data_IF_928243612435
#
_entry.id   IF_928243612435
#
_cell.length_a   1.000
_cell.length_b   1.000
_cell.length_c   1.000
_cell.angle_alpha   90.00
_cell.angle_beta   90.00
_cell.angle_gamma   90.00
#
_symmetry.space_group_name_H-M   'P 1'
#
loop_
_entity.id
_entity.type
_entity.pdbx_description
1 polymer ?
#
# COMPACT_ATOMS: atom_id res chain seq x y z
N UNK A 1 -7.35 -4.60 8.47
CA UNK A 1 -5.66 -4.45 9.09
C UNK A 1 -5.42 -3.21 8.55
N UNK A 2 -4.75 -2.34 9.50
CA UNK A 2 -4.01 -1.58 9.27
C UNK A 2 -2.06 -1.60 8.78
N UNK A 3 -1.66 -1.23 7.49
CA UNK A 3 -0.07 -1.21 8.34
C UNK A 3 0.56 -0.10 7.82
N UNK A 4 1.43 0.30 9.07
CA UNK A 4 2.09 1.99 8.92
C UNK A 4 3.32 1.97 8.50
N UNK A 5 4.00 2.72 7.10
CA UNK A 5 4.92 2.81 6.82
C UNK A 5 5.73 3.77 7.39
N UNK A 6 6.64 4.04 7.99
CA UNK A 6 7.50 5.09 8.30
C UNK A 6 9.02 5.20 7.76
N UNK A 7 9.18 6.58 6.91
CA UNK A 7 10.80 6.48 6.32
C UNK A 7 10.92 5.95 5.13
N UNK A 8 11.88 5.61 4.71
CA UNK A 8 11.80 5.26 3.36
C UNK A 8 11.21 4.14 2.59
N UNK A 9 11.23 4.09 1.62
CA UNK A 9 10.64 2.79 1.03
C UNK A 9 11.94 2.71 0.11
N UNK A 10 12.57 1.98 0.67
CA UNK A 10 13.75 1.15 -0.35
C UNK A 10 13.80 -0.31 -0.12
N UNK A 11 15.25 -0.55 -0.48
CA UNK A 11 15.87 -2.18 -0.53
C UNK A 11 15.75 -2.24 1.00
N UNK A 12 15.84 -1.26 2.16
CA UNK A 12 16.32 -1.90 3.62
C UNK A 12 14.44 -2.07 4.33
N UNK A 13 14.12 -1.32 3.64
CA UNK A 13 12.14 -1.41 4.62
C UNK A 13 11.58 -2.64 3.59
N UNK A 14 11.86 -2.59 2.45
CA UNK A 14 11.19 -3.19 1.56
C UNK A 14 10.62 -4.93 1.90
N UNK A 15 11.46 -6.06 2.51
CA UNK A 15 11.39 -7.17 2.69
C UNK A 15 10.90 -7.52 3.81
N UNK A 16 10.56 -6.25 5.17
CA UNK A 16 9.93 -6.17 6.22
C UNK A 16 8.41 -5.91 5.39
N UNK A 17 8.27 -4.50 5.00
CA UNK A 17 6.95 -4.50 4.73
C UNK A 17 6.12 -5.24 3.74
N UNK A 18 6.73 -6.26 3.12
CA UNK A 18 6.46 -7.42 2.11
C UNK A 18 6.25 -8.42 2.82
N UNK A 19 6.89 -9.14 3.85
CA UNK A 19 6.55 -10.12 4.57
C UNK A 19 4.86 -9.08 5.62
N UNK A 20 4.74 -8.07 6.20
CA UNK A 20 3.72 -7.83 6.22
C UNK A 20 2.25 -8.16 5.57
N UNK A 21 2.24 -7.46 4.61
CA UNK A 21 1.84 -7.34 3.62
C UNK A 21 0.87 -8.71 2.79
N UNK A 22 2.26 -10.06 2.98
CA UNK A 22 1.64 -11.16 2.65
C UNK A 22 0.75 -11.53 4.01
N UNK A 23 1.37 -11.92 4.88
CA UNK A 23 0.79 -12.19 6.13
C UNK A 23 -0.54 -11.65 6.50
N UNK A 24 -0.91 -10.44 5.80
CA UNK A 24 -2.35 -9.46 5.92
C UNK A 24 -3.36 -10.37 4.87
N UNK A 25 -2.60 -10.40 3.37
CA UNK A 25 -3.31 -11.41 2.80
C UNK A 25 -3.53 -12.57 2.31
N UNK A 26 -2.85 -13.36 3.49
CA UNK A 26 -3.14 -15.15 4.07
C UNK A 26 -4.05 -15.42 5.09
N UNK A 27 -4.84 -13.89 5.60
CA UNK A 27 -6.10 -14.60 6.29
C UNK A 27 -7.04 -14.60 5.61
N UNK A 28 -8.45 -15.44 6.30
CA UNK A 28 -8.84 -15.84 5.64
C UNK A 28 -10.49 -14.74 5.46
N UNK A 29 -10.84 -14.98 4.75
CA UNK A 29 -12.14 -14.23 4.66
C UNK A 29 -11.64 -12.65 3.18
N UNK A 30 -11.61 -12.53 2.36
CA UNK A 30 -11.34 -11.45 1.70
C UNK A 30 -10.69 -10.22 2.23
N UNK A 31 -9.61 -10.39 2.91
CA UNK A 31 -8.51 -9.47 3.75
C UNK A 31 -8.88 -8.16 2.79
N UNK A 32 -9.17 -7.61 3.74
CA UNK A 32 -9.00 -5.55 3.52
C UNK A 32 -7.79 -4.96 4.40
N UNK A 33 -6.90 -4.49 3.60
CA UNK A 33 -5.32 -4.39 4.04
C UNK A 33 -5.25 -3.14 3.54
N UNK A 34 -4.95 -1.70 4.49
CA UNK A 34 -5.29 -0.48 4.51
C UNK A 34 -3.42 0.16 5.09
N UNK A 35 -2.92 0.45 3.29
CA UNK A 35 -1.32 0.64 3.97
C UNK A 35 -1.05 2.42 3.94
N UNK A 36 -1.14 2.74 5.37
CA UNK A 36 -0.76 3.82 5.55
C UNK A 36 1.12 4.47 4.94
N UNK A 37 0.90 5.07 4.45
CA UNK A 37 2.08 6.24 3.52
C UNK A 37 2.49 7.22 4.16
N UNK A 38 1.45 8.27 4.79
CA UNK A 38 1.87 9.62 5.07
C UNK A 38 2.83 9.52 5.47
N UNK A 39 3.99 8.98 5.94
CA UNK A 39 4.74 9.14 7.28
C UNK A 39 6.20 8.25 6.10
N UNK A 40 5.66 8.02 4.73
CA UNK A 40 6.88 8.52 4.58
C UNK A 40 7.10 9.22 3.05
N UNK A 41 8.67 10.02 2.91
CA UNK A 41 8.79 10.98 2.23
C UNK A 41 9.37 10.54 1.24
N UNK A 42 9.88 9.07 1.02
CA UNK A 42 10.47 8.83 -0.53
C UNK A 42 10.05 6.93 -0.37
N UNK A 43 9.87 7.07 -1.72
CA UNK A 43 9.72 5.54 -2.34
C UNK A 43 10.68 5.22 -3.62
N UNK A 44 11.35 4.04 -3.50
CA UNK A 44 12.50 3.78 -4.68
C UNK A 44 11.46 2.91 -5.45
N UNK A 45 12.50 2.66 -6.99
CA UNK A 45 11.03 0.90 -7.71
C UNK A 45 11.10 -0.19 -6.88
N UNK A 46 12.14 -0.24 -5.48
CA UNK A 46 11.92 -1.60 -4.82
C UNK A 46 10.56 -1.35 -4.16
N UNK A 47 10.66 -0.20 -3.49
CA UNK A 47 9.26 -0.19 -2.62
C UNK A 47 8.13 -0.23 -3.05
N UNK A 48 7.96 0.86 -4.45
CA UNK A 48 6.80 0.57 -5.78
C UNK A 48 7.02 -1.07 -5.83
N UNK A 49 7.69 -1.78 -6.51
CA UNK A 49 7.64 -2.87 -6.38
C UNK A 49 7.13 -3.62 -5.67
N UNK A 50 7.04 -3.70 -4.36
CA UNK A 50 6.25 -4.46 -3.42
C UNK A 50 5.06 -3.92 -3.40
N UNK A 51 4.46 -2.66 -3.38
CA UNK A 51 3.19 -2.42 -3.54
C UNK A 51 2.46 -2.58 -4.81
N UNK A 52 2.99 -3.27 -5.59
CA UNK A 52 2.50 -3.72 -6.84
C UNK A 52 2.03 -5.26 -6.95
N UNK A 53 3.49 -5.72 -6.01
CA UNK A 53 3.15 -7.07 -5.86
C UNK A 53 1.89 -7.50 -5.06
N UNK A 54 2.10 -6.95 -4.21
CA UNK A 54 0.69 -6.92 -3.17
C UNK A 54 -0.54 -6.57 -3.76
N UNK A 55 -0.44 -5.85 -4.76
CA UNK A 55 -2.22 -5.45 -5.66
C UNK A 55 -2.22 -6.64 -6.52
N UNK A 56 -1.16 -7.33 -6.69
CA UNK A 56 -1.47 -8.62 -7.92
C UNK A 56 -1.77 -9.62 -6.56
N UNK A 57 -1.66 -9.31 -5.58
CA UNK A 57 -1.84 -11.25 -4.41
C UNK A 57 -3.22 -10.66 -4.11
N UNK A 58 -3.86 -9.38 -3.71
CA UNK A 58 -5.02 -8.93 -3.66
C UNK A 58 -5.60 -9.24 -5.04
N UNK A 59 -5.54 -9.21 -6.15
CA UNK A 59 -6.26 -9.38 -6.65
C UNK A 59 -6.53 -11.31 -7.19
N UNK A 60 -5.90 -11.43 -7.28
CA UNK A 60 -5.98 -13.11 -6.79
C UNK A 60 -6.60 -13.93 -5.59
N UNK A 61 -6.64 -13.07 -4.45
CA UNK A 61 -6.73 -13.75 -3.41
C UNK A 61 -8.54 -13.17 -3.03
N UNK A 62 -9.04 -12.34 -3.81
CA UNK A 62 -10.26 -11.48 -4.14
C UNK A 62 -10.32 -10.71 -2.68
N UNK A 63 -8.73 -10.28 -2.24
CA UNK A 63 -8.69 -9.56 -1.23
C UNK A 63 -9.08 -7.65 -1.53
N UNK A 64 -8.71 -6.53 -0.76
CA UNK A 64 -8.37 -5.38 -1.31
C UNK A 64 -7.72 -4.73 -0.45
N UNK A 65 -6.89 -3.73 -1.18
CA UNK A 65 -5.63 -3.11 -0.69
C UNK A 65 -5.94 -1.94 -1.12
N UNK A 66 -5.85 -0.83 0.00
CA UNK A 66 -6.34 0.85 0.14
C UNK A 66 -4.70 1.76 0.09
N UNK A 67 -4.37 2.00 -0.21
CA UNK A 67 -3.77 2.78 0.33
C UNK A 67 -3.41 4.79 1.07
N UNK A 68 -3.10 4.87 2.14
CA UNK A 68 -3.67 5.90 2.49
C UNK A 68 -2.12 6.72 2.29
N UNK A 69 -2.60 8.32 1.27
CA UNK A 69 -1.80 9.11 0.53
C UNK A 69 -1.64 10.03 1.07
N UNK A 70 -0.56 11.16 1.10
CA UNK A 70 -0.94 12.63 1.11
C UNK A 70 -0.31 12.99 -0.32
N UNK A 71 -0.70 14.09 -0.77
CA UNK A 71 -0.44 15.00 -1.82
C UNK A 71 1.07 15.23 -1.80
N UNK A 72 2.21 14.44 -2.76
CA UNK A 72 3.70 14.89 -2.61
C UNK A 72 3.84 13.59 -3.62
N UNK A 73 5.52 13.45 -2.80
CA UNK A 73 6.08 12.53 -3.59
C UNK A 73 5.72 10.92 -4.10
N UNK A 74 5.46 10.30 -3.04
CA UNK A 74 4.47 9.05 -3.37
C UNK A 74 3.21 9.12 -4.57
N UNK A 75 2.04 10.48 -3.70
CA UNK A 75 1.16 10.40 -5.12
C UNK A 75 1.62 11.31 -7.04
N UNK A 76 2.87 11.54 -6.46
CA UNK A 76 3.90 12.15 -8.04
C UNK A 76 4.06 10.49 -8.52
N UNK A 77 5.09 9.83 -7.76
CA UNK A 77 5.13 8.46 -8.05
C UNK A 77 4.07 7.94 -8.99
N UNK A 78 3.07 7.69 -8.12
CA UNK A 78 2.28 6.60 -8.72
C UNK A 78 0.88 7.26 -10.33
N UNK A 79 1.33 8.82 -9.78
CA UNK A 79 1.04 8.85 -11.17
C UNK A 79 1.97 9.15 -12.97
N UNK A 80 3.20 9.29 -12.28
CA UNK A 80 4.19 9.11 -13.32
C UNK A 80 4.45 7.88 -14.09
N UNK A 81 4.44 6.71 -12.78
CA UNK A 81 4.19 5.46 -13.22
C UNK A 81 2.84 4.68 -13.85
N UNK A 82 1.93 5.81 -13.88
CA UNK A 82 0.49 5.55 -14.43
C UNK A 82 -0.44 4.30 -13.16
N UNK A 83 0.66 3.84 -12.13
CA UNK A 83 -0.06 3.08 -11.31
C UNK A 83 -1.21 3.90 -10.31
N UNK A 84 -1.44 5.31 -10.17
CA UNK A 84 -2.59 6.09 -9.72
C UNK A 84 -3.80 5.47 -9.97
N UNK A 85 -4.58 4.73 -11.13
CA UNK A 85 -5.23 4.26 -11.33
C UNK A 85 -5.65 2.76 -11.60
N UNK A 86 -3.97 2.00 -10.71
CA UNK A 86 -4.49 0.86 -10.11
C UNK A 86 -4.31 0.57 -8.79
N UNK A 87 -4.35 1.68 -8.01
CA UNK A 87 -4.58 1.71 -6.79
C UNK A 87 -5.67 2.60 -5.81
N UNK A 88 -6.15 1.52 -5.37
CA UNK A 88 -7.28 2.68 -4.64
C UNK A 88 -6.53 2.92 -3.36
N UNK A 89 -6.89 4.58 -3.56
CA UNK A 89 -6.20 5.65 -2.65
C UNK A 89 -7.13 6.47 -1.93
N UNK A 90 -6.31 6.62 -0.64
CA UNK A 90 -7.85 8.12 0.32
C UNK A 90 -6.17 8.68 0.94
N UNK A 91 -7.29 9.79 0.81
CA UNK A 91 -6.03 11.11 1.84
C UNK A 91 -5.98 11.02 3.12
N UNK A 92 -6.94 10.26 4.23
CA UNK A 92 -6.42 9.82 5.10
C UNK A 92 -6.96 8.10 5.91
N UNK A 93 -6.32 7.91 6.89
CA UNK A 93 -6.79 6.76 7.20
C UNK A 93 -8.10 6.57 7.60
N UNK A 94 -8.65 7.64 8.24
CA UNK A 94 -10.13 7.52 8.68
C UNK A 94 -11.06 6.91 7.56
N UNK A 95 -10.41 8.05 6.19
CA UNK A 95 -11.70 7.69 4.96
C UNK A 95 -11.07 5.94 4.45
N UNK A 96 -9.65 5.80 4.81
CA UNK A 96 -9.49 4.24 4.24
C UNK A 96 -10.32 3.14 5.27
N UNK A 97 -10.56 3.48 6.18
CA UNK A 97 -10.96 2.55 7.44
C UNK A 97 -12.76 2.75 7.29
N UNK A 98 -13.07 3.48 6.82
CA UNK A 98 -14.62 3.83 6.42
C UNK A 98 -15.21 3.18 4.78
N UNK A 99 -14.18 2.96 4.47
CA UNK A 99 -14.42 2.23 2.75
C UNK A 99 -14.16 1.30 3.18
N UNK A 100 -13.11 0.66 4.19
CA UNK A 100 -12.95 -0.82 3.84
C UNK A 100 -13.92 -1.69 4.97
N UNK A 101 -15.33 -1.20 5.90
CA UNK A 101 -16.21 -1.41 6.29
C UNK A 101 -17.50 -2.27 5.43
#
# INVERSE_FOLDING_TARGET
>A
MVVRAEGELDMAVAPRLRAELDRALELPGHPCVVVDLTAVPFCDSVGLGILVGALTRVRDTRGRLILVVRPGMITHLLTITNLDRHFETCGSLHEALSAAA
#
